data_IF_161142985223
#
_entry.id   IF_161142985223
#
_cell.length_a   1.000
_cell.length_b   1.000
_cell.length_c   1.000
_cell.angle_alpha   90.00
_cell.angle_beta   90.00
_cell.angle_gamma   90.00
#
_symmetry.space_group_name_H-M   'P 1'
#
loop_
_entity.id
_entity.type
_entity.pdbx_description
1 polymer ?
#
# COMPACT_ATOMS: atom_id res chain seq x y z
N UNK A 1 -15.88 -1.80 2.35
CA UNK A 1 -16.71 -1.19 3.55
C UNK A 1 -16.11 0.75 3.57
N UNK A 2 -17.96 1.21 3.86
CA UNK A 2 -17.40 2.27 3.58
C UNK A 2 -17.35 3.27 4.83
N UNK A 3 -16.54 2.70 5.55
CA UNK A 3 -16.67 3.62 6.94
C UNK A 3 -14.92 2.55 8.14
N UNK A 4 -14.34 3.00 8.72
CA UNK A 4 -12.86 2.63 9.27
C UNK A 4 -13.81 2.78 10.80
N UNK A 5 -12.55 2.03 11.99
CA UNK A 5 -12.49 2.49 13.27
C UNK A 5 -11.85 3.39 13.39
N UNK A 6 -11.24 4.59 13.86
CA UNK A 6 -9.75 5.57 14.30
C UNK A 6 -9.84 5.80 15.61
N UNK A 7 -8.74 6.14 16.15
CA UNK A 7 -8.54 6.67 17.17
C UNK A 7 -8.41 8.07 17.05
N UNK A 8 -7.82 8.96 18.08
CA UNK A 8 -7.33 10.48 17.75
C UNK A 8 -6.16 10.47 16.82
N UNK A 9 -5.12 9.98 16.91
CA UNK A 9 -4.14 10.06 15.91
C UNK A 9 -4.38 9.48 14.49
N UNK A 10 -5.21 8.43 13.98
CA UNK A 10 -5.42 8.28 13.52
C UNK A 10 -6.72 9.03 12.42
N UNK A 11 -7.44 9.47 13.21
CA UNK A 11 -8.29 10.46 12.85
C UNK A 11 -7.64 11.73 12.71
N UNK A 12 -6.44 12.04 12.79
CA UNK A 12 -5.99 13.02 12.98
C UNK A 12 -5.10 13.09 11.10
N UNK A 13 -4.43 11.76 11.04
CA UNK A 13 -3.82 11.53 10.50
C UNK A 13 -4.75 11.11 8.87
N UNK A 14 -5.71 10.57 8.96
CA UNK A 14 -6.85 10.69 7.90
C UNK A 14 -7.95 12.44 7.77
N UNK A 15 -7.31 13.43 8.39
CA UNK A 15 -8.27 14.62 8.39
C UNK A 15 -9.56 14.69 8.62
N UNK A 16 -10.24 14.08 9.32
CA UNK A 16 -11.18 13.31 9.73
C UNK A 16 -11.59 14.55 11.17
N UNK A 17 -12.77 15.52 11.10
CA UNK A 17 -12.57 16.58 12.25
C UNK A 17 -13.19 15.68 13.62
N UNK A 18 -12.39 16.32 14.91
CA UNK A 18 -12.71 15.69 15.99
C UNK A 18 -14.34 15.69 16.21
N UNK A 19 -14.28 15.04 16.69
CA UNK A 19 -16.22 14.43 17.67
C UNK A 19 -16.73 13.86 16.42
N UNK A 20 -16.15 13.54 15.72
CA UNK A 20 -16.90 12.83 14.55
C UNK A 20 -17.01 11.54 14.94
N UNK A 21 -18.36 10.64 15.04
CA UNK A 21 -18.82 9.88 15.88
C UNK A 21 -18.77 9.41 17.22
N UNK A 22 -19.11 8.53 18.01
CA UNK A 22 -19.05 7.99 19.16
C UNK A 22 -17.84 7.22 19.44
N UNK A 23 -16.93 7.51 20.47
CA UNK A 23 -15.96 6.84 20.85
C UNK A 23 -16.35 5.38 21.59
N UNK A 24 -15.50 4.27 22.05
CA UNK A 24 -15.77 3.36 22.77
C UNK A 24 -14.80 3.50 23.64
N UNK A 25 -14.63 2.71 24.59
CA UNK A 25 -14.41 2.26 26.23
C UNK A 25 -13.01 2.60 25.83
N UNK A 26 -12.51 1.88 24.50
CA UNK A 26 -10.74 2.11 23.87
C UNK A 26 -10.29 3.14 23.44
N UNK A 27 -11.52 4.30 22.93
CA UNK A 27 -11.17 5.33 22.13
C UNK A 27 -11.23 5.59 20.78
N UNK A 28 -11.81 4.36 20.31
CA UNK A 28 -12.23 3.82 19.24
C UNK A 28 -13.32 4.55 18.96
N UNK A 29 -13.33 5.52 17.68
CA UNK A 29 -14.96 5.79 17.13
C UNK A 29 -15.04 5.29 15.17
N UNK A 30 -16.47 4.97 15.09
CA UNK A 30 -16.39 4.13 13.77
C UNK A 30 -16.98 5.51 13.26
N UNK A 31 -16.23 5.36 12.24
CA UNK A 31 -16.76 7.25 11.22
C UNK A 31 -16.51 7.27 9.44
N UNK A 32 -17.66 7.18 9.09
CA UNK A 32 -18.24 6.55 7.46
C UNK A 32 -16.77 7.06 6.96
N UNK A 33 -15.96 6.96 5.78
CA UNK A 33 -15.04 7.07 5.03
C UNK A 33 -15.70 7.69 3.02
N UNK A 34 -15.73 8.85 2.92
CA UNK A 34 -16.07 9.44 1.54
C UNK A 34 -15.15 9.73 1.02
N UNK A 35 -15.13 8.76 -0.76
CA UNK A 35 -14.31 9.20 -1.64
C UNK A 35 -12.95 7.94 -2.04
N UNK A 36 -12.04 7.63 -2.08
CA UNK A 36 -10.68 6.79 -2.67
C UNK A 36 -10.38 5.69 -1.34
N UNK A 37 -10.51 5.95 -0.38
CA UNK A 37 -9.81 5.05 0.71
C UNK A 37 -11.23 4.05 1.20
N UNK A 38 -11.57 3.29 0.49
CA UNK A 38 -12.43 2.31 0.96
C UNK A 38 -12.27 1.55 0.73
N UNK A 39 -12.53 0.12 1.94
CA UNK A 39 -12.19 -1.23 2.22
C UNK A 39 -10.89 -1.23 2.61
N UNK A 40 -10.56 -2.48 3.02
CA UNK A 40 -9.92 -2.89 3.94
C UNK A 40 -7.54 -2.67 3.72
N UNK A 41 -7.79 -3.08 2.00
CA UNK A 41 -6.65 -2.87 1.41
C UNK A 41 -6.00 -1.13 1.75
N UNK A 42 -6.75 -0.50 1.43
CA UNK A 42 -6.56 0.90 1.49
C UNK A 42 -6.23 1.61 2.87
N UNK A 43 -6.52 0.72 3.69
CA UNK A 43 -6.50 1.33 5.47
C UNK A 43 -4.58 1.56 5.43
N UNK A 44 -4.49 2.91 6.18
CA UNK A 44 -2.77 3.18 6.50
C UNK A 44 -2.43 1.80 7.14
N UNK A 45 -2.60 1.15 7.90
CA UNK A 45 -2.23 0.23 8.88
C UNK A 45 -1.65 -0.84 7.90
N UNK A 46 -2.54 -1.17 6.83
CA UNK A 46 -2.30 -2.47 5.66
C UNK A 46 -1.24 -1.27 4.55
N UNK A 47 -1.46 0.36 4.36
CA UNK A 47 -0.35 0.85 3.44
C UNK A 47 1.04 0.64 3.78
N UNK A 48 1.13 1.24 5.40
CA UNK A 48 2.36 1.87 6.27
C UNK A 48 3.26 -0.16 6.20
N UNK A 49 2.58 -0.81 7.08
CA UNK A 49 3.02 -2.31 7.07
C UNK A 49 3.33 -2.68 5.74
N UNK A 50 3.15 -2.12 4.92
CA UNK A 50 3.91 -2.85 3.39
C UNK A 50 4.78 -1.43 2.39
N UNK A 51 4.91 -0.94 3.34
CA UNK A 51 5.77 0.23 2.41
C UNK A 51 7.01 -0.10 3.23
N UNK A 52 8.19 0.91 2.88
CA UNK A 52 9.74 0.91 2.82
C UNK A 52 9.80 2.37 3.81
N UNK A 53 10.76 2.15 4.68
CA UNK A 53 10.59 2.90 5.41
C UNK A 53 10.79 4.88 4.90
N UNK A 54 10.74 4.97 4.11
CA UNK A 54 10.91 6.08 3.23
C UNK A 54 10.15 6.27 2.10
N UNK A 55 9.38 5.38 1.45
CA UNK A 55 8.58 5.08 0.44
C UNK A 55 7.38 4.44 0.76
N UNK A 56 6.63 4.45 -0.25
CA UNK A 56 5.94 3.24 -0.84
C UNK A 56 5.87 2.45 -1.35
N UNK A 57 5.52 0.66 -1.08
CA UNK A 57 6.02 0.05 -1.93
C UNK A 57 4.75 -0.69 -2.79
N UNK A 58 4.49 -0.39 -3.86
CA UNK A 58 3.93 -1.59 -4.44
C UNK A 58 4.20 -2.63 -4.57
N UNK A 59 5.06 -3.59 -4.45
CA UNK A 59 5.85 -4.84 -4.71
C UNK A 59 5.25 -5.19 -3.75
N UNK A 60 5.53 -5.11 -2.03
CA UNK A 60 4.91 -5.66 -0.93
C UNK A 60 3.56 -5.80 -0.97
N UNK A 61 2.61 -4.95 -1.58
CA UNK A 61 1.30 -4.61 -1.70
C UNK A 61 0.82 -6.14 -2.91
N UNK A 62 1.34 -5.93 -3.89
CA UNK A 62 1.22 -6.38 -4.58
C UNK A 62 1.23 -8.43 -3.92
N UNK A 63 2.76 -8.10 -3.53
CA UNK A 63 3.07 -9.34 -2.67
C UNK A 63 2.00 -10.03 -1.86
N UNK A 64 1.84 -8.87 -0.93
CA UNK A 64 0.29 -9.36 0.19
C UNK A 64 -0.77 -9.97 -0.20
N UNK A 65 -1.26 -9.58 -1.84
CA UNK A 65 -2.21 -10.22 -2.02
C UNK A 65 -1.97 -11.23 -2.64
N UNK A 66 -0.96 -11.38 -3.76
CA UNK A 66 -0.96 -12.85 -4.29
C UNK A 66 -0.59 -13.59 -3.33
N UNK A 67 0.36 -13.64 -2.26
CA UNK A 67 0.34 -14.85 -1.32
C UNK A 67 -0.61 -15.02 -0.26
N UNK A 68 -1.20 -14.13 0.62
CA UNK A 68 -1.96 -14.26 1.60
C UNK A 68 -3.52 -13.94 1.05
N UNK A 69 -3.81 -13.99 -0.04
CA UNK A 69 -5.15 -13.14 -0.01
C UNK A 69 -5.82 -14.39 -1.75
N UNK A 70 -4.71 -14.51 -2.53
CA UNK A 70 -5.31 -15.71 -3.53
C UNK A 70 -4.16 -17.09 -3.43
N UNK A 71 -3.63 -17.39 -2.21
CA UNK A 71 -2.98 -18.44 -2.56
C UNK A 71 -2.18 -18.50 -3.85
N UNK A 72 -1.18 -17.72 -4.16
CA UNK A 72 -0.33 -17.57 -5.33
C UNK A 72 0.59 -17.03 -4.44
N UNK A 73 1.98 -18.41 -4.76
CA UNK A 73 3.68 -18.21 -4.23
C UNK A 73 3.99 -17.64 -5.89
N UNK A 74 5.04 -16.74 -4.99
CA UNK A 74 5.89 -15.73 -5.80
C UNK A 74 7.36 -16.34 -5.77
N UNK A 75 7.96 -16.75 -7.41
CA UNK A 75 9.49 -17.27 -6.71
C UNK A 75 10.15 -16.28 -6.87
N UNK A 76 11.74 -16.37 -5.99
CA UNK A 76 12.40 -15.46 -5.34
C UNK A 76 12.82 -15.01 -6.78
N UNK A 77 13.23 -13.18 -6.48
CA UNK A 77 13.88 -12.61 -7.75
C UNK A 77 15.32 -13.28 -7.77
N UNK A 78 15.56 -14.05 -9.19
CA UNK A 78 16.83 -14.11 -9.84
C UNK A 78 18.29 -13.49 -9.05
N UNK A 79 18.95 -14.69 -8.48
CA UNK A 79 20.03 -13.96 -7.51
C UNK A 79 21.33 -13.22 -7.95
N UNK A 80 21.31 -13.35 -9.53
CA UNK A 80 22.00 -12.33 -10.35
C UNK A 80 21.50 -10.80 -10.45
N UNK A 81 20.18 -10.29 -9.94
CA UNK A 81 19.38 -9.20 -10.40
C UNK A 81 19.85 -8.16 -9.21
N UNK A 82 19.82 -7.00 -9.41
CA UNK A 82 19.76 -6.00 -8.20
C UNK A 82 18.13 -5.67 -8.06
N UNK A 83 17.76 -5.99 -6.96
CA UNK A 83 16.75 -6.43 -6.30
C UNK A 83 16.05 -4.69 -5.54
N UNK A 84 17.10 -3.80 -5.34
CA UNK A 84 16.86 -2.68 -4.62
C UNK A 84 16.03 -1.72 -5.01
N UNK A 85 15.15 -1.18 -4.01
CA UNK A 85 14.02 -0.03 -5.13
C UNK A 85 14.32 1.03 -5.53
N UNK A 86 13.59 1.60 -6.62
CA UNK A 86 14.18 2.59 -7.38
C UNK A 86 14.77 3.81 -6.38
N UNK A 87 15.31 4.38 -6.76
CA UNK A 87 16.05 5.71 -5.91
C UNK A 87 14.57 6.42 -5.72
N UNK A 88 14.80 7.06 -4.30
CA UNK A 88 13.52 8.20 -4.21
C UNK A 88 14.14 9.31 -5.17
N UNK A 89 13.05 10.13 -6.26
CA UNK A 89 12.81 11.26 -6.86
C UNK A 89 11.85 11.69 -6.37
N UNK A 90 12.08 13.47 -5.56
CA UNK A 90 10.86 14.09 -5.39
C UNK A 90 10.00 14.79 -6.54
N UNK A 91 10.79 14.50 -7.99
CA UNK A 91 9.79 15.16 -8.99
C UNK A 91 9.10 14.12 -9.61
N UNK A 92 9.03 12.76 -9.08
CA UNK A 92 8.80 11.58 -9.89
C UNK A 92 7.97 11.22 -8.22
N UNK A 93 6.40 10.43 -9.05
CA UNK A 93 5.87 9.60 -8.31
C UNK A 93 6.39 8.21 -7.93
N UNK A 94 5.72 7.72 -7.02
CA UNK A 94 6.65 5.83 -6.99
C UNK A 94 6.08 5.53 -7.78
N UNK A 95 4.78 5.80 -8.69
CA UNK A 95 4.03 5.24 -10.14
C UNK A 95 5.24 4.66 -11.00
N UNK A 96 5.78 6.44 -11.25
CA UNK A 96 6.85 6.58 -12.29
C UNK A 96 7.92 6.27 -12.00
N UNK A 97 8.62 5.95 -11.19
CA UNK A 97 9.95 5.40 -10.67
C UNK A 97 9.90 4.06 -11.20
N UNK A 98 8.82 2.99 -10.92
CA UNK A 98 8.98 1.45 -10.81
C UNK A 98 8.51 1.37 -11.52
N UNK A 99 7.70 1.91 -12.89
CA UNK A 99 6.63 1.92 -14.13
C UNK A 99 8.51 2.26 -15.26
N UNK A 100 9.14 2.96 -14.51
CA UNK A 100 10.63 2.98 -15.37
C UNK A 100 11.95 1.84 -15.12
N UNK A 101 11.71 0.95 -13.94
CA UNK A 101 12.06 0.11 -13.58
C UNK A 101 11.72 -0.54 -14.46
N UNK A 102 10.47 -1.29 -14.09
CA UNK A 102 9.92 -2.33 -14.74
C UNK A 102 9.93 -2.54 -16.39
N UNK A 103 10.28 -1.32 -16.75
CA UNK A 103 10.67 -1.38 -18.28
C UNK A 103 11.58 -1.95 -18.70
N UNK A 104 12.55 -2.52 -18.15
CA UNK A 104 13.74 -3.32 -18.22
C UNK A 104 12.96 -4.93 -18.39
N UNK A 105 13.92 -5.42 -19.17
CA UNK A 105 13.22 -6.91 -19.69
C UNK A 105 13.57 -7.64 -18.46
N UNK A 106 14.74 -7.77 -18.05
CA UNK A 106 15.35 -8.40 -17.05
C UNK A 106 14.15 -8.41 -15.46
N UNK A 107 13.57 -7.20 -15.23
CA UNK A 107 12.50 -7.10 -14.22
C UNK A 107 10.77 -6.82 -14.85
N UNK A 108 10.71 -7.19 -16.16
CA UNK A 108 9.52 -6.79 -16.64
C UNK A 108 8.29 -8.26 -16.15
N UNK A 109 9.22 -9.75 -16.12
CA UNK A 109 8.74 -10.55 -16.35
C UNK A 109 8.11 -11.10 -14.26
N UNK A 110 8.89 -10.59 -13.62
CA UNK A 110 8.17 -10.34 -12.36
C UNK A 110 7.15 -9.65 -12.44
N UNK A 111 7.35 -8.30 -12.79
CA UNK A 111 6.14 -6.70 -12.64
C UNK A 111 5.08 -7.09 -13.50
N UNK A 112 5.26 -7.76 -14.09
CA UNK A 112 3.46 -7.70 -14.77
C UNK A 112 2.87 -8.76 -13.69
N UNK A 113 2.84 -9.43 -13.32
CA UNK A 113 2.23 -10.20 -11.83
C UNK A 113 2.00 -9.46 -10.76
N UNK A 114 2.68 -8.53 -10.39
CA UNK A 114 2.80 -7.95 -9.00
C UNK A 114 2.42 -6.60 -8.84
N UNK A 115 3.12 -6.03 -9.97
CA UNK A 115 2.81 -4.31 -10.35
C UNK A 115 1.14 -3.47 -10.62
N UNK A 116 0.12 -4.50 -11.46
CA UNK A 116 -1.19 -3.97 -11.36
C UNK A 116 -1.77 -4.45 -10.23
N UNK A 117 -1.73 -5.11 -9.27
CA UNK A 117 -2.22 -5.16 -8.00
C UNK A 117 -1.83 -4.33 -6.83
N UNK A 118 -0.05 -4.02 -6.63
CA UNK A 118 0.18 -3.00 -5.87
C UNK A 118 0.15 -2.04 -5.77
N UNK A 119 -0.35 -1.29 -7.29
CA UNK A 119 -0.59 -0.17 -7.73
C UNK A 119 -1.95 0.18 -7.39
N UNK A 120 -3.15 -0.96 -7.14
CA UNK A 120 -4.46 -0.80 -6.85
C UNK A 120 -4.94 -0.20 -5.93
N UNK A 121 -3.77 0.11 -4.76
CA UNK A 121 -4.65 0.56 -3.29
C UNK A 121 -3.01 1.62 -3.10
#
# INVERSE_FOLDING_TARGET
AGFSYVNDGLAAYYGIPAGAGEADAEGFRRVELVGARLGLLTQGGVLTTHALPTTSSPIHRGKLVRERLLCQELPPPPPSLDTSPPPVDPDLSTRERYEMHSADPACKGCHERIDPIGFGF
#
